data_IF_621497797773
#
_entry.id   IF_621497797773
#
_cell.length_a   1.000
_cell.length_b   1.000
_cell.length_c   1.000
_cell.angle_alpha   90.00
_cell.angle_beta   90.00
_cell.angle_gamma   90.00
#
_symmetry.space_group_name_H-M   'P 1'
#
loop_
_entity.id
_entity.type
_entity.pdbx_description
1 polymer ?
#
# COMPACT_ATOMS: atom_id res chain seq x y z
N UNK A 1 -8.24 -5.64 -6.46
CA UNK A 1 -7.96 -7.09 -5.87
C UNK A 1 -8.91 -8.05 -5.92
N UNK A 2 -9.13 -7.77 -7.77
CA UNK A 2 -10.40 -9.50 -7.94
C UNK A 2 -9.83 -9.60 -9.16
N UNK A 3 -9.41 -10.72 -9.12
CA UNK A 3 -9.11 -11.40 -10.56
C UNK A 3 -10.33 -11.90 -11.52
N UNK A 4 -11.23 -11.73 -11.03
CA UNK A 4 -12.24 -12.72 -11.73
C UNK A 4 -13.95 -11.50 -11.45
N UNK A 5 -14.67 -11.00 -12.10
CA UNK A 5 -15.87 -10.08 -12.08
C UNK A 5 -16.71 -10.36 -10.45
N UNK A 6 -16.07 -10.21 -9.43
CA UNK A 6 -16.27 -9.79 -8.49
C UNK A 6 -17.10 -11.15 -7.79
N UNK A 7 -16.99 -12.28 -7.98
CA UNK A 7 -17.70 -13.65 -8.02
C UNK A 7 -17.18 -14.22 -6.55
N UNK A 8 -15.66 -14.37 -6.51
CA UNK A 8 -15.08 -14.68 -4.77
C UNK A 8 -14.40 -13.59 -4.09
N UNK A 9 -14.05 -12.75 -4.51
CA UNK A 9 -13.99 -11.74 -4.41
C UNK A 9 -14.44 -9.77 -4.27
N UNK A 10 -14.51 -9.38 -2.83
CA UNK A 10 -15.19 -8.09 -2.75
C UNK A 10 -14.00 -7.16 -1.87
N UNK A 11 -14.10 -5.80 -2.35
CA UNK A 11 -13.37 -4.82 -1.36
C UNK A 11 -13.92 -4.84 -0.28
N UNK A 12 -14.77 -5.49 0.32
CA UNK A 12 -15.42 -5.13 1.83
C UNK A 12 -14.23 -6.84 2.16
N UNK A 13 -13.70 -7.37 1.83
CA UNK A 13 -13.03 -8.63 1.78
C UNK A 13 -11.59 -8.10 2.07
N UNK A 14 -11.17 -7.45 1.14
CA UNK A 14 -10.02 -6.47 1.15
C UNK A 14 -9.09 -6.06 2.68
N UNK A 15 -10.69 -5.17 2.61
CA UNK A 15 -10.42 -4.36 4.18
C UNK A 15 -10.47 -5.26 5.17
N UNK A 16 -11.11 -6.35 4.93
CA UNK A 16 -11.32 -7.23 6.44
C UNK A 16 -10.08 -8.13 6.32
N UNK A 17 -9.22 -8.78 5.39
CA UNK A 17 -7.88 -9.54 5.26
C UNK A 17 -6.83 -8.49 5.67
N UNK A 18 -6.99 -7.15 5.29
CA UNK A 18 -5.44 -6.29 5.38
C UNK A 18 -5.70 -6.20 7.04
N UNK A 19 -7.03 -5.80 7.53
CA UNK A 19 -7.50 -5.55 9.25
C UNK A 19 -6.82 -6.55 9.89
N UNK A 20 -6.93 -7.58 9.39
CA UNK A 20 -6.84 -8.79 10.53
C UNK A 20 -5.08 -9.61 10.29
N UNK A 21 -4.91 -9.03 8.55
CA UNK A 21 -3.62 -9.40 8.66
C UNK A 21 -2.16 -8.37 9.67
N UNK A 22 -2.60 -7.02 9.77
CA UNK A 22 -2.10 -5.91 10.65
C UNK A 22 -2.50 -6.68 12.27
N UNK A 23 -3.36 -7.30 12.56
CA UNK A 23 -3.93 -8.06 13.78
C UNK A 23 -2.47 -9.20 14.25
N UNK A 24 -2.85 -10.27 12.96
CA UNK A 24 -1.55 -11.17 13.87
C UNK A 24 0.09 -10.62 13.09
N UNK A 25 0.26 -9.74 12.12
CA UNK A 25 1.55 -8.39 12.71
C UNK A 25 1.80 -8.22 14.03
N UNK A 26 0.85 -7.64 14.36
CA UNK A 26 1.16 -7.17 15.88
C UNK A 26 1.23 -8.23 16.75
N UNK A 27 0.55 -9.12 16.86
CA UNK A 27 1.00 -10.97 17.56
C UNK A 27 2.58 -11.00 17.37
N UNK A 28 3.06 -10.69 16.27
CA UNK A 28 3.99 -11.59 15.88
C UNK A 28 5.42 -11.15 16.34
N UNK A 29 5.05 -9.41 16.36
CA UNK A 29 6.22 -8.46 16.49
C UNK A 29 6.05 -7.47 17.91
N UNK A 30 4.81 -7.28 18.32
CA UNK A 30 4.55 -6.71 19.34
C UNK A 30 5.19 -6.63 20.52
N UNK A 31 5.31 -7.74 21.10
CA UNK A 31 6.44 -7.53 22.13
C UNK A 31 7.98 -7.18 21.80
N UNK A 32 8.38 -7.75 21.07
CA UNK A 32 9.49 -7.52 20.09
C UNK A 32 10.04 -6.02 19.71
N UNK A 33 9.20 -5.69 18.62
CA UNK A 33 9.88 -4.17 18.16
C UNK A 33 8.41 -3.19 17.99
N UNK A 34 6.78 -3.90 19.08
CA UNK A 34 6.08 -2.84 18.79
C UNK A 34 5.20 -2.80 17.51
N UNK A 35 5.83 -3.98 17.05
CA UNK A 35 5.06 -4.29 15.62
C UNK A 35 4.65 -2.91 14.66
N UNK A 36 5.40 -1.74 14.47
CA UNK A 36 5.16 -1.01 13.96
C UNK A 36 4.81 -1.37 12.50
N UNK A 37 5.49 -2.51 11.84
CA UNK A 37 5.33 -2.71 10.19
C UNK A 37 4.95 -1.79 9.32
N UNK A 38 5.37 -0.47 9.47
CA UNK A 38 5.15 0.66 8.71
C UNK A 38 6.42 2.11 9.36
N UNK A 39 6.82 2.30 8.11
CA UNK A 39 7.98 3.69 8.01
C UNK A 39 7.75 4.66 8.64
N UNK A 40 6.06 5.17 7.76
CA UNK A 40 5.47 6.09 8.87
C UNK A 40 5.15 6.17 10.42
N UNK A 41 4.34 4.93 10.77
CA UNK A 41 4.29 4.76 12.26
C UNK A 41 6.27 4.83 12.49
N UNK A 42 6.92 4.32 12.44
CA UNK A 42 8.32 4.16 12.88
C UNK A 42 8.84 5.78 13.26
N UNK A 43 9.04 6.45 11.55
CA UNK A 43 9.47 7.70 11.84
C UNK A 43 8.56 8.61 12.68
N UNK A 44 7.33 8.24 13.04
CA UNK A 44 6.74 9.15 13.92
C UNK A 44 7.15 9.18 15.38
N UNK A 45 7.45 7.65 15.66
CA UNK A 45 7.59 7.63 16.83
C UNK A 45 9.13 8.01 17.40
N UNK A 46 9.88 8.12 15.92
CA UNK A 46 11.02 8.87 16.18
C UNK A 46 11.12 10.31 16.66
N UNK A 47 9.99 11.30 15.54
CA UNK A 47 9.81 12.35 15.54
C UNK A 47 9.66 12.79 16.88
N UNK A 48 8.52 12.18 17.81
CA UNK A 48 8.38 12.12 18.86
C UNK A 48 8.89 11.91 20.42
N UNK A 49 10.30 11.02 20.21
CA UNK A 49 10.91 11.11 21.11
C UNK A 49 10.64 9.55 22.08
N UNK A 50 9.66 8.33 21.12
CA UNK A 50 9.23 7.27 21.62
C UNK A 50 10.02 6.00 20.97
N UNK A 51 11.03 6.35 20.50
CA UNK A 51 11.58 5.56 19.25
C UNK A 51 13.15 6.25 19.02
N UNK A 52 14.14 5.54 19.16
CA UNK A 52 15.93 6.20 19.16
C UNK A 52 15.74 6.06 17.63
N UNK A 53 15.80 7.37 16.92
CA UNK A 53 16.53 7.50 14.91
C UNK A 53 17.63 6.28 14.76
N UNK A 54 18.79 6.06 15.77
CA UNK A 54 19.61 4.89 15.26
C UNK A 54 18.98 3.62 15.17
N UNK A 55 17.41 3.16 15.64
CA UNK A 55 16.86 2.19 14.89
C UNK A 55 15.94 2.11 14.19
N UNK A 56 15.33 3.88 13.40
CA UNK A 56 15.14 4.12 12.30
C UNK A 56 15.64 3.14 10.92
N UNK A 57 16.73 2.70 10.36
CA UNK A 57 17.06 2.29 9.46
C UNK A 57 16.37 0.76 9.32
N UNK A 58 17.27 0.50 11.17
CA UNK A 58 16.45 -1.30 10.57
C UNK A 58 15.36 -1.34 10.27
N UNK A 59 14.54 -0.46 11.79
CA UNK A 59 13.12 -0.87 10.86
C UNK A 59 12.60 -0.99 9.81
N UNK A 60 12.68 0.33 8.98
CA UNK A 60 12.53 0.17 7.57
C UNK A 60 13.06 -0.55 6.78
N UNK A 61 14.25 -1.07 7.10
CA UNK A 61 14.74 -2.10 6.24
C UNK A 61 14.45 -3.36 5.94
N UNK A 62 14.40 -4.09 7.61
CA UNK A 62 13.28 -4.74 7.70
C UNK A 62 11.73 -4.82 7.34
N UNK A 63 10.97 -3.73 7.51
CA UNK A 63 9.48 -3.71 7.02
C UNK A 63 9.71 -3.16 5.54
N UNK A 64 10.36 -2.98 4.55
CA UNK A 64 11.26 -3.27 3.52
C UNK A 64 11.38 -4.26 2.64
N UNK A 65 12.05 -4.86 2.91
CA UNK A 65 12.67 -6.45 2.80
C UNK A 65 11.19 -7.48 3.12
N UNK A 66 10.76 -7.50 4.54
CA UNK A 66 10.16 -8.18 4.36
C UNK A 66 8.21 -8.14 3.56
N UNK A 67 8.92 -6.55 3.27
CA UNK A 67 7.11 -6.75 2.11
C UNK A 67 7.42 -6.90 0.64
N UNK A 68 8.65 -6.76 0.49
CA UNK A 68 9.26 -7.18 -1.05
C UNK A 68 9.27 -8.62 -1.13
N UNK A 69 9.43 -9.81 -0.25
CA UNK A 69 9.58 -10.57 -0.62
C UNK A 69 8.40 -11.38 -0.33
N UNK A 70 7.26 -10.19 0.72
CA UNK A 70 5.65 -11.50 0.59
C UNK A 70 5.51 -10.59 -0.66
N UNK A 71 5.37 -9.83 -1.18
CA UNK A 71 4.97 -9.48 -2.99
C UNK A 71 5.58 -10.51 -4.08
N UNK A 72 6.68 -10.96 -3.70
CA UNK A 72 6.90 -12.24 -4.34
C UNK A 72 6.57 -13.36 -4.17
N UNK A 73 5.90 -13.49 -2.78
CA UNK A 73 5.55 -15.12 -2.18
C UNK A 73 4.20 -15.19 -2.78
N UNK A 74 3.43 -13.74 -3.06
CA UNK A 74 2.06 -13.64 -3.19
C UNK A 74 2.32 -13.64 -5.21
N UNK A 75 3.10 -12.89 -6.18
CA UNK A 75 3.07 -13.11 -7.14
C UNK A 75 3.26 -14.88 -7.54
N UNK A 76 4.42 -15.81 -6.98
CA UNK A 76 4.59 -17.27 -6.72
C UNK A 76 3.32 -17.75 -6.80
N UNK A 77 2.83 -17.22 -5.60
CA UNK A 77 1.42 -18.23 -5.12
C UNK A 77 0.24 -18.33 -6.09
N UNK A 78 0.15 -17.23 -6.96
CA UNK A 78 -1.34 -16.76 -7.81
C UNK A 78 -0.80 -16.87 -8.95
N UNK A 79 0.65 -17.32 -9.44
CA UNK A 79 1.40 -16.91 -10.42
C UNK A 79 0.37 -17.48 -11.91
N UNK A 80 -0.26 -19.04 -11.63
CA UNK A 80 -1.38 -19.22 -12.81
C UNK A 80 -2.49 -18.32 -12.86
N UNK A 81 -2.62 -18.13 -11.80
CA UNK A 81 -4.09 -17.11 -11.91
C UNK A 81 -4.11 -15.73 -12.60
N UNK A 82 -2.82 -15.04 -12.20
CA UNK A 82 -2.55 -13.93 -13.00
C UNK A 82 -1.87 -13.96 -14.13
N UNK A 83 -1.07 -15.25 -14.61
CA UNK A 83 -0.65 -15.24 -16.51
C UNK A 83 -2.81 -15.30 -16.88
N UNK A 84 -3.02 -16.48 -16.33
CA UNK A 84 -4.63 -16.93 -17.03
C UNK A 84 -5.30 -15.45 -17.38
N UNK A 85 -5.41 -14.77 -16.34
CA UNK A 85 -5.48 -13.30 -16.14
C UNK A 85 -5.64 -12.82 -17.30
N UNK A 86 -4.27 -12.19 -17.18
CA UNK A 86 -3.59 -11.11 -17.90
C UNK A 86 -3.40 -11.90 -19.31
N UNK A 87 -3.82 -13.13 -19.59
CA UNK A 87 -2.90 -13.48 -21.20
C UNK A 87 -1.41 -13.75 -21.23
N UNK A 88 -1.00 -13.54 -20.00
CA UNK A 88 0.29 -12.95 -19.75
C UNK A 88 1.24 -11.52 -19.70
N UNK A 89 0.24 -10.42 -20.24
CA UNK A 89 0.60 -9.39 -20.82
C UNK A 89 -0.02 -8.80 -19.28
N UNK A 90 1.40 -8.49 -18.52
CA UNK A 90 1.30 -7.47 -17.10
C UNK A 90 1.08 -5.98 -17.14
N UNK A 91 0.24 -5.41 -17.08
CA UNK A 91 -0.16 -4.36 -17.50
C UNK A 91 -0.40 -3.28 -15.77
N UNK A 92 -0.17 -2.21 -15.96
CA UNK A 92 -0.42 -1.21 -14.34
C UNK A 92 -2.17 -0.75 -15.14
N UNK A 93 -2.14 -0.48 -16.01
CA UNK A 93 -3.77 0.14 -16.32
C UNK A 93 -4.77 -0.75 -17.22
N UNK A 94 -5.84 0.02 -16.86
CA UNK A 94 -6.72 -0.96 -18.22
C UNK A 94 -7.22 -1.82 -17.54
N UNK A 95 -8.11 -2.99 -18.23
CA UNK A 95 -9.43 -3.43 -18.04
C UNK A 95 -8.54 -5.09 -16.85
N UNK A 96 -7.71 -5.46 -17.66
CA UNK A 96 -6.60 -6.27 -16.95
C UNK A 96 -5.60 -6.08 -16.63
N UNK A 97 -5.78 -4.64 -15.57
CA UNK A 97 -4.28 -4.78 -14.78
C UNK A 97 -3.99 -5.24 -13.81
N UNK A 98 -2.88 -5.27 -13.10
CA UNK A 98 -2.37 -6.62 -12.30
C UNK A 98 -1.65 -6.10 -10.71
N UNK A 99 -0.99 -4.79 -11.53
CA UNK A 99 -0.04 -4.10 -10.65
C UNK A 99 -0.77 -3.89 -9.36
N UNK A 100 -2.16 -3.15 -9.15
CA UNK A 100 -2.76 -2.97 -8.08
C UNK A 100 -2.96 -3.89 -7.49
N UNK A 101 -2.81 -5.48 -7.14
CA UNK A 101 -2.45 -6.59 -6.31
C UNK A 101 -1.45 -6.37 -5.27
N UNK A 102 -0.39 -5.29 -5.40
CA UNK A 102 0.96 -5.46 -4.97
C UNK A 102 0.98 -4.28 -4.23
N UNK A 103 0.49 -2.73 -4.98
CA UNK A 103 0.95 -1.78 -4.88
C UNK A 103 -0.67 -0.89 -5.39
N UNK A 104 -0.47 1.05 -4.45
CA UNK A 104 -1.66 1.77 -4.56
C UNK A 104 -1.47 2.52 -5.98
N UNK A 105 -2.89 2.34 -6.55
CA UNK A 105 -2.88 3.36 -7.98
C UNK A 105 -3.34 4.95 -8.06
N UNK A 106 -3.36 5.92 -7.90
CA UNK A 106 -4.46 6.95 -8.14
C UNK A 106 -5.24 6.54 -9.24
N UNK A 107 -6.72 6.65 -9.04
CA UNK A 107 -7.95 6.63 -9.82
C UNK A 107 -8.09 8.17 -10.54
N UNK A 108 -8.84 7.65 -11.76
CA UNK A 108 -8.82 8.69 -12.80
C UNK A 108 -9.30 9.83 -12.39
N UNK A 109 -9.88 9.81 -11.54
CA UNK A 109 -10.88 11.00 -10.72
C UNK A 109 -9.63 12.16 -9.96
N UNK A 110 -8.90 11.52 -9.25
CA UNK A 110 -7.86 12.20 -8.40
C UNK A 110 -6.80 12.73 -8.76
N UNK A 111 -6.01 14.31 -8.40
CA UNK A 111 -5.07 14.61 -8.62
C UNK A 111 -4.07 14.21 -7.98
N UNK A 112 -2.76 14.21 -7.93
CA UNK A 112 -1.75 14.01 -7.09
C UNK A 112 -1.91 14.56 -5.98
N UNK A 113 -1.88 16.21 -5.98
CA UNK A 113 -2.73 16.93 -4.53
C UNK A 113 -3.56 16.23 -3.90
N UNK A 114 -4.28 16.05 -4.43
CA UNK A 114 -5.89 15.41 -3.86
C UNK A 114 -5.12 13.77 -2.80
N UNK A 115 -4.64 13.12 -4.01
CA UNK A 115 -3.80 12.02 -2.89
C UNK A 115 -2.99 12.38 -1.86
N UNK A 116 -2.27 13.07 -1.89
CA UNK A 116 -1.02 13.52 -1.10
C UNK A 116 -2.17 14.16 -0.08
N UNK A 117 -3.20 14.71 -0.25
CA UNK A 117 -3.57 15.35 1.17
C UNK A 117 -4.59 14.07 2.09
N UNK A 118 -4.79 13.08 0.98
CA UNK A 118 -5.87 11.97 1.65
C UNK A 118 -4.45 10.99 2.24
N UNK A 119 -3.63 10.63 1.48
CA UNK A 119 -2.78 10.24 2.34
C UNK A 119 -2.26 10.67 3.31
N UNK A 120 -1.62 11.72 3.98
CA UNK A 120 -1.64 12.84 4.99
C UNK A 120 -2.74 12.46 6.10
N UNK A 121 -3.59 12.74 5.48
CA UNK A 121 -5.04 12.56 6.27
C UNK A 121 -5.21 10.77 6.87
N UNK A 122 -5.27 10.38 5.74
CA UNK A 122 -5.50 8.82 6.44
C UNK A 122 -4.18 7.89 7.48
N UNK A 123 -3.02 8.75 7.49
CA UNK A 123 -2.08 7.96 8.13
C UNK A 123 -2.27 8.67 9.32
N UNK A 124 -2.50 10.25 9.12
CA UNK A 124 -2.54 10.75 10.74
C UNK A 124 -3.80 10.48 11.86
N UNK A 125 -4.67 9.62 10.69
CA UNK A 125 -5.84 9.41 11.52
C UNK A 125 -5.52 7.68 12.37
N UNK A 126 -4.83 6.91 11.42
CA UNK A 126 -4.16 5.48 11.81
C UNK A 126 -3.53 5.85 13.08
N UNK A 127 -2.09 6.41 12.87
CA UNK A 127 -1.47 7.00 13.89
C UNK A 127 -2.11 7.68 14.90
N UNK A 128 -3.00 8.57 14.97
CA UNK A 128 -3.93 9.21 16.56
C UNK A 128 -4.58 7.89 17.28
N UNK A 129 -4.90 6.83 15.79
CA UNK A 129 -5.74 6.07 16.66
C UNK A 129 -5.23 5.00 17.65
N UNK A 130 -3.57 4.43 16.77
CA UNK A 130 -2.29 3.84 17.48
C UNK A 130 -2.43 4.54 18.84
N UNK A 131 -2.21 5.88 18.91
CA UNK A 131 -1.90 6.09 20.30
C UNK A 131 -2.89 6.34 21.18
N UNK A 132 -4.35 6.31 21.09
CA UNK A 132 -5.69 6.48 21.51
C UNK A 132 -6.10 5.01 22.13
N UNK A 133 -5.43 3.64 21.37
CA UNK A 133 -5.87 2.80 21.54
C UNK A 133 -4.62 2.49 22.22
N UNK A 134 -3.52 2.73 22.27
CA UNK A 134 -1.94 2.15 23.52
C UNK A 134 -1.95 2.91 24.16
N UNK A 135 -2.25 4.29 24.47
CA UNK A 135 -1.89 5.22 25.58
C UNK A 135 -2.91 4.45 27.05
N UNK A 136 -2.32 4.41 27.98
CA UNK A 136 -2.37 3.65 29.13
C UNK A 136 -2.84 4.97 29.95
N UNK A 137 -2.67 6.04 29.90
CA UNK A 137 -3.31 7.35 30.25
C UNK A 137 -4.52 7.98 29.88
N UNK A 138 -5.01 7.22 28.90
CA UNK A 138 -6.20 7.32 28.35
C UNK A 138 -6.84 6.13 28.59
N UNK A 139 -8.53 6.13 27.42
CA UNK A 139 -8.95 4.66 27.64
C UNK A 139 -8.42 3.83 26.81
N UNK A 140 -7.47 3.45 26.62
CA UNK A 140 -6.93 2.34 26.39
C UNK A 140 -7.64 0.82 26.18
N UNK A 141 -6.75 0.25 25.04
CA UNK A 141 -7.63 -1.54 24.55
C UNK A 141 -7.37 -2.01 25.64
N UNK A 142 -7.90 -3.14 26.42
CA UNK A 142 -7.52 -4.17 27.19
C UNK A 142 -6.32 -4.67 26.92
N UNK A 143 -5.68 -5.32 27.98
CA UNK A 143 -4.26 -5.42 27.87
C UNK A 143 -4.52 -6.91 27.44
N UNK A 144 -3.75 -7.09 25.75
CA UNK A 144 -4.01 -8.28 24.82
C UNK A 144 -4.53 -8.41 23.93
N UNK A 145 -5.53 -7.05 23.92
CA UNK A 145 -6.45 -7.05 22.78
C UNK A 145 -6.43 -5.85 21.58
N UNK A 146 -5.02 -5.06 22.09
CA UNK A 146 -4.62 -3.87 21.16
C UNK A 146 -4.71 -4.38 19.70
N UNK A 147 -3.82 -5.54 19.18
CA UNK A 147 -3.88 -6.03 18.17
C UNK A 147 -5.09 -6.21 17.41
N UNK A 148 -6.20 -6.59 17.80
CA UNK A 148 -7.09 -6.67 17.37
C UNK A 148 -8.02 -5.58 17.48
N UNK A 149 -7.98 -4.57 17.61
CA UNK A 149 -8.20 -2.63 17.83
C UNK A 149 -8.05 -2.35 16.84
N UNK A 150 -6.64 -2.06 16.44
CA UNK A 150 -5.46 -1.82 15.83
C UNK A 150 -6.16 -2.29 14.17
N UNK A 151 -6.22 -3.45 14.09
CA UNK A 151 -6.73 -4.12 12.77
C UNK A 151 -7.81 -3.79 12.41
N UNK A 152 -9.11 -3.92 13.25
CA UNK A 152 -10.32 -3.05 13.09
C UNK A 152 -10.37 -1.68 12.67
N UNK A 153 -9.00 -0.51 13.02
CA UNK A 153 -8.81 1.10 13.23
C UNK A 153 -8.58 0.47 11.50
N UNK A 154 -7.83 -0.52 10.81
CA UNK A 154 -7.15 -0.28 9.73
C UNK A 154 -8.57 -0.65 8.88
N UNK A 155 -9.36 -1.68 8.98
CA UNK A 155 -10.13 -2.13 8.41
C UNK A 155 -11.55 -1.06 7.90
N UNK A 156 -11.61 -0.05 9.03
CA UNK A 156 -12.79 1.07 9.15
C UNK A 156 -12.10 1.92 8.59
N UNK A 157 -10.64 2.31 8.30
CA UNK A 157 -10.14 3.54 7.21
C UNK A 157 -10.34 3.11 5.68
N UNK A 158 -9.89 1.86 6.08
CA UNK A 158 -10.02 1.28 4.29
C UNK A 158 -11.27 1.24 3.79
N UNK A 159 -12.76 0.78 4.68
CA UNK A 159 -14.01 1.06 3.99
C UNK A 159 -14.13 2.09 4.14
N UNK A 160 -13.97 3.13 4.68
CA UNK A 160 -14.74 4.62 4.41
C UNK A 160 -13.91 5.52 3.92
N UNK A 161 -12.61 5.02 3.70
CA UNK A 161 -11.81 6.24 3.07
C UNK A 161 -10.93 6.04 2.26
N UNK A 162 -10.81 4.48 1.82
CA UNK A 162 -9.74 3.89 0.77
C UNK A 162 -9.92 4.24 -0.51
N UNK A 163 -11.22 4.63 -0.88
CA UNK A 163 -11.83 4.69 -2.99
C UNK A 163 -10.92 5.55 -3.02
N UNK A 164 -10.03 6.77 -2.57
CA UNK A 164 -9.67 7.62 -3.44
C UNK A 164 -8.16 7.60 -3.53
N UNK A 165 -7.21 6.93 -2.93
CA UNK A 165 -5.87 6.34 -2.90
C UNK A 165 -5.45 4.96 -2.92
N UNK A 166 -6.29 4.24 -2.46
CA UNK A 166 -6.09 2.28 -1.84
C UNK A 166 -5.72 2.61 -0.70
N UNK A 167 -5.64 3.43 0.49
CA UNK A 167 -5.24 3.51 1.55
C UNK A 167 -3.98 2.79 2.11
N UNK A 168 -2.72 3.49 0.82
CA UNK A 168 -1.84 3.09 0.98
C UNK A 168 -1.27 3.08 2.71
N UNK A 169 -1.46 3.94 3.35
CA UNK A 169 -1.26 4.79 4.95
C UNK A 169 0.43 4.17 5.09
N UNK A 170 1.26 3.61 4.40
CA UNK A 170 2.52 2.74 5.01
C UNK A 170 2.86 2.87 3.66
N UNK A 171 4.25 3.30 3.89
CA UNK A 171 5.65 3.25 3.05
C UNK A 171 6.29 2.18 2.41
N UNK A 172 6.01 1.52 3.74
CA UNK A 172 6.86 -0.08 3.41
C UNK A 172 5.88 -1.12 2.85
N UNK A 173 4.30 -0.75 2.92
CA UNK A 173 3.13 -1.69 2.31
C UNK A 173 3.27 -1.09 0.67
N UNK A 174 3.70 -0.16 0.22
CA UNK A 174 3.52 0.39 -1.00
C UNK A 174 4.73 0.29 -2.05
N UNK A 175 5.77 0.77 -1.41
CA UNK A 175 7.18 0.91 -2.51
C UNK A 175 8.45 -0.25 -2.66
N UNK A 176 8.24 -1.05 -1.66
CA UNK A 176 8.94 -2.40 -2.22
C UNK A 176 7.66 -3.35 -2.80
N UNK A 177 6.72 -3.55 -3.00
CA UNK A 177 5.53 -4.22 -4.02
C UNK A 177 6.35 -3.35 -5.21
N UNK A 178 6.09 -2.44 -5.13
CA UNK A 178 6.40 -1.57 -6.11
C UNK A 178 7.95 -1.92 -7.37
N UNK A 179 8.83 -2.39 -6.58
CA UNK A 179 9.82 -2.59 -6.65
C UNK A 179 10.17 -3.31 -7.15
N UNK A 180 9.43 -4.60 -6.59
CA UNK A 180 9.23 -5.82 -7.03
C UNK A 180 7.97 -6.13 -8.71
N UNK A 181 6.95 -5.50 -8.82
CA UNK A 181 6.69 -5.41 -9.84
C UNK A 181 6.96 -4.66 -11.16
N UNK A 182 8.47 -3.86 -10.54
CA UNK A 182 9.00 -3.39 -11.66
C UNK A 182 10.19 -4.25 -11.96
N UNK A 183 10.09 -5.33 -11.42
CA UNK A 183 11.29 -6.43 -11.48
C UNK A 183 11.09 -7.39 -12.40
N UNK A 184 9.57 -7.56 -11.66
CA UNK A 184 8.72 -9.34 -12.19
C UNK A 184 7.98 -8.44 -13.69
N UNK A 185 8.34 -7.37 -14.55
CA UNK A 185 7.86 -7.81 -15.85
C UNK A 185 6.68 -6.46 -16.34
N UNK A 186 5.99 -5.53 -14.71
CA UNK A 186 5.10 -4.50 -15.64
C UNK A 186 5.85 -3.33 -15.90
N UNK A 187 7.05 -3.66 -15.79
CA UNK A 187 7.65 -1.81 -16.62
C UNK A 187 7.85 -0.90 -15.63
N UNK A 188 8.48 -0.06 -15.98
CA UNK A 188 8.41 1.44 -15.51
C UNK A 188 7.06 2.18 -14.94
N UNK A 189 6.20 1.82 -15.54
CA UNK A 189 4.62 2.14 -15.95
C UNK A 189 4.25 2.32 -13.99
N UNK A 190 4.86 1.30 -13.30
CA UNK A 190 4.17 1.23 -12.04
C UNK A 190 4.81 2.45 -10.93
N UNK A 191 6.04 3.28 -11.58
CA UNK A 191 6.26 4.61 -11.03
C UNK A 191 5.95 5.98 -11.57
N UNK A 192 5.01 5.58 -12.92
CA UNK A 192 4.64 6.58 -13.55
C UNK A 192 3.62 7.64 -13.75
N UNK A 193 2.48 6.75 -13.34
CA UNK A 193 1.07 6.81 -13.47
C UNK A 193 1.05 7.44 -11.74
N UNK A 194 0.53 9.32 -11.51
CA UNK A 194 -0.21 9.96 -10.58
C UNK A 194 0.50 9.66 -8.99
N UNK A 195 1.61 9.34 -8.88
CA UNK A 195 2.13 8.54 -7.90
C UNK A 195 2.77 9.79 -7.11
N UNK A 196 2.29 9.72 -5.61
CA UNK A 196 2.97 10.64 -4.39
C UNK A 196 4.61 10.77 -4.59
N UNK A 197 4.56 9.44 -4.83
CA UNK A 197 6.43 9.24 -5.33
C UNK A 197 6.71 9.39 -6.57
N UNK A 198 5.83 9.90 -7.34
CA UNK A 198 6.26 9.95 -8.97
C UNK A 198 7.46 10.51 -9.23
N UNK A 199 8.58 9.87 -9.43
CA UNK A 199 9.91 9.54 -10.32
C UNK A 199 10.14 10.70 -11.55
N UNK A 200 9.63 11.53 -11.73
CA UNK A 200 9.37 12.55 -13.10
C UNK A 200 10.87 12.66 -13.80
N UNK A 201 11.51 12.12 -13.11
CA UNK A 201 13.02 12.62 -13.95
C UNK A 201 13.77 11.07 -14.14
N UNK A 202 12.25 9.75 -14.44
CA UNK A 202 12.59 8.89 -14.95
C UNK A 202 11.63 9.10 -16.46
N UNK A 203 11.29 9.96 -16.84
CA UNK A 203 10.37 10.14 -18.13
C UNK A 203 11.94 10.77 -18.84
N UNK A 204 12.61 9.60 -19.88
CA UNK A 204 13.28 10.21 -20.54
C UNK A 204 12.64 11.14 -21.68
N UNK A 205 12.66 12.01 -22.37
CA UNK A 205 11.99 12.72 -22.95
C UNK A 205 11.87 12.15 -24.25
N UNK A 206 11.01 11.10 -24.74
CA UNK A 206 10.79 10.78 -26.02
C UNK A 206 9.52 12.03 -26.72
N UNK A 207 9.79 12.83 -27.12
CA UNK A 207 9.45 13.74 -28.14
C UNK A 207 9.43 12.33 -29.40
N UNK A 208 8.32 11.77 -29.34
CA UNK A 208 8.07 12.00 -31.14
C UNK A 208 6.07 12.21 -31.00
N UNK A 209 6.20 13.12 -31.78
CA UNK A 209 4.89 13.52 -32.49
C UNK A 209 3.69 12.73 -32.71
N UNK A 210 2.66 12.88 -32.09
CA UNK A 210 1.63 13.42 -32.72
C UNK A 210 1.66 13.42 -34.57
N UNK A 211 1.44 12.98 -35.11
CA UNK A 211 0.49 13.35 -36.39
C UNK A 211 0.39 12.27 -37.49
N UNK A 212 -1.12 12.47 -37.75
CA UNK A 212 -1.57 11.96 -39.47
C UNK A 212 -2.53 10.93 -39.10
N UNK A 213 -3.81 11.20 -39.01
CA UNK A 213 -4.83 10.64 -39.94
C UNK A 213 -5.06 11.75 -40.66
N UNK A 214 -5.26 11.91 -41.87
CA UNK A 214 -6.17 12.90 -43.31
C UNK A 214 -7.48 12.97 -42.79
N UNK A 215 -8.35 13.76 -42.25
CA UNK A 215 -9.63 13.80 -42.95
C UNK A 215 -9.67 13.55 -44.72
N UNK A 216 -10.73 12.68 -45.05
CA UNK A 216 -11.49 12.92 -45.61
C UNK A 216 -13.21 12.92 -45.97
N UNK A 217 -13.32 13.99 -47.22
CA UNK A 217 -14.53 14.61 -47.19
C UNK A 217 -15.97 13.67 -47.20
#
# INVERSE_FOLDING_TARGET
MVLRENTLGSYFAVNVGFGFGVTIGVHVAGKVSGAHMNAAVTFTNCALGYLSWKKFPVYVLGQFLGSFLAAAAIYFLFYTAIMEFTNGNLTVTGPIATANIFATYLPDHMTLWRGFLDEVFLTGMLQLGIFAITDKRNNSALQGTEGVVIGILVLIIGVSLGMNSGYAINPSRDLPPRFFTFIAGWGTQVFRRHHLLSLHWLDHPKGASDNGEPHRV
#
